data_IF_282233876851
#
_entry.id   IF_282233876851
#
_cell.length_a   1.000
_cell.length_b   1.000
_cell.length_c   1.000
_cell.angle_alpha   90.00
_cell.angle_beta   90.00
_cell.angle_gamma   90.00
#
_symmetry.space_group_name_H-M   'P 1'
#
loop_
_entity.id
_entity.type
_entity.pdbx_description
1 polymer ?
#
# COMPACT_ATOMS: atom_id res chain seq x y z
N UNK A 1 45.90 13.26 10.97
CA UNK A 1 45.47 12.60 9.96
C UNK A 1 44.15 12.10 10.22
N UNK A 2 43.07 13.76 10.46
CA UNK A 2 41.72 13.42 11.01
C UNK A 2 40.73 14.08 9.57
N UNK A 3 41.31 14.47 8.72
CA UNK A 3 40.34 14.81 7.24
C UNK A 3 40.19 13.83 6.60
N UNK A 4 40.83 12.57 6.16
CA UNK A 4 40.69 11.24 5.61
C UNK A 4 39.43 10.67 6.30
N UNK A 5 39.03 10.14 7.33
CA UNK A 5 38.47 9.74 7.98
C UNK A 5 36.70 10.44 8.18
N UNK A 6 36.78 11.64 8.24
CA UNK A 6 35.76 12.14 8.31
C UNK A 6 35.05 12.36 6.38
N UNK A 7 36.23 12.54 5.38
CA UNK A 7 35.49 12.53 3.41
C UNK A 7 34.87 10.88 3.57
N UNK A 8 35.68 10.28 3.84
CA UNK A 8 35.12 8.48 3.80
C UNK A 8 34.08 8.76 4.45
N UNK A 9 33.58 8.87 5.60
CA UNK A 9 32.36 8.26 6.19
C UNK A 9 31.13 9.45 5.29
N UNK A 10 31.15 10.41 4.88
CA UNK A 10 30.35 11.58 4.65
C UNK A 10 30.19 10.14 3.14
N UNK A 11 31.30 10.66 2.19
CA UNK A 11 30.80 9.42 1.16
C UNK A 11 29.94 8.00 1.11
N UNK A 12 30.24 7.58 1.96
CA UNK A 12 30.28 6.12 2.52
C UNK A 12 28.73 6.38 2.73
N UNK A 13 27.86 7.03 3.23
CA UNK A 13 26.66 7.80 4.03
C UNK A 13 25.76 8.26 2.52
N UNK A 14 26.85 9.21 1.54
CA UNK A 14 25.96 9.52 0.48
C UNK A 14 25.60 8.41 -0.57
N UNK A 15 26.37 7.42 -0.91
CA UNK A 15 26.10 6.46 -1.43
C UNK A 15 25.36 5.18 -0.87
N UNK A 16 25.29 5.11 0.34
CA UNK A 16 23.24 4.44 0.93
C UNK A 16 22.87 5.28 0.86
N UNK A 17 22.70 6.73 1.05
CA UNK A 17 21.52 7.24 0.28
C UNK A 17 21.05 7.18 -0.98
N UNK A 18 21.98 7.32 -1.62
CA UNK A 18 21.56 7.61 -3.39
C UNK A 18 21.07 6.22 -3.77
N UNK A 19 22.00 4.79 -3.28
CA UNK A 19 21.34 3.48 -3.33
C UNK A 19 20.19 3.32 -2.83
N UNK A 20 19.72 3.62 -1.62
CA UNK A 20 18.51 3.74 -0.94
C UNK A 20 17.40 4.16 -2.14
N UNK A 21 17.46 5.67 -2.70
CA UNK A 21 16.61 6.66 -3.35
C UNK A 21 16.49 5.66 -4.61
N UNK A 22 17.41 4.89 -5.06
CA UNK A 22 17.09 4.67 -6.29
C UNK A 22 16.93 3.04 -6.66
N UNK A 23 16.97 2.57 -5.24
CA UNK A 23 15.68 1.32 -4.81
C UNK A 23 14.47 1.52 -4.44
N UNK A 24 14.19 2.78 -3.92
CA UNK A 24 12.84 2.81 -3.80
C UNK A 24 12.48 3.34 -5.38
N UNK A 25 13.03 4.26 -6.15
CA UNK A 25 12.26 4.78 -7.38
C UNK A 25 12.23 3.46 -8.34
N UNK A 26 13.22 2.40 -8.32
CA UNK A 26 12.67 1.18 -9.24
C UNK A 26 11.77 0.23 -8.78
N UNK A 27 11.38 0.27 -7.45
CA UNK A 27 10.09 -0.52 -6.72
C UNK A 27 8.51 0.56 -6.99
N UNK A 28 8.90 1.56 -7.19
CA UNK A 28 8.05 3.10 -7.27
C UNK A 28 7.31 2.38 -8.59
N UNK A 29 8.40 2.70 -9.84
CA UNK A 29 8.18 1.85 -10.86
C UNK A 29 7.58 0.51 -11.53
N UNK A 30 7.81 -0.28 -11.01
CA UNK A 30 7.73 -1.67 -10.38
C UNK A 30 5.84 -1.67 -10.44
N UNK A 31 5.62 -1.34 -8.90
CA UNK A 31 4.61 -0.66 -8.84
C UNK A 31 3.22 -0.13 -9.43
N UNK A 32 3.96 1.17 -9.46
CA UNK A 32 3.25 2.03 -10.65
C UNK A 32 2.84 0.88 -12.32
N UNK A 33 3.85 0.51 -12.77
CA UNK A 33 3.51 -0.53 -14.32
C UNK A 33 2.38 -1.56 -13.67
N UNK A 34 1.83 -2.11 -13.14
CA UNK A 34 1.11 -2.84 -12.93
C UNK A 34 -0.08 -2.23 -12.65
N UNK A 35 -1.13 -2.41 -13.61
CA UNK A 35 -2.30 -1.92 -13.64
C UNK A 35 -3.54 -2.87 -13.60
N UNK A 36 -3.51 -4.61 -13.70
CA UNK A 36 -4.23 -5.44 -13.80
C UNK A 36 -4.79 -5.99 -12.35
N UNK A 37 -3.88 -5.38 -11.22
CA UNK A 37 -3.87 -5.91 -9.83
C UNK A 37 -4.15 -4.14 -9.02
N UNK A 38 -5.19 -4.18 -8.07
CA UNK A 38 -4.98 -3.28 -7.06
C UNK A 38 -3.89 -4.13 -5.92
N UNK A 39 -2.94 -2.90 -6.19
CA UNK A 39 -1.70 -2.73 -4.75
C UNK A 39 -1.83 -1.86 -4.33
N UNK A 40 -2.21 -1.75 -2.50
CA UNK A 40 -1.76 -0.73 -2.11
C UNK A 40 -1.27 -0.52 -0.57
N UNK A 41 -0.96 -0.22 0.17
CA UNK A 41 -0.23 0.04 1.64
C UNK A 41 -0.98 0.47 2.57
N UNK A 42 -0.88 0.18 4.02
CA UNK A 42 -1.80 0.28 5.09
C UNK A 42 -0.95 0.19 6.46
N UNK A 43 -0.88 1.72 6.61
CA UNK A 43 -0.38 1.72 8.16
C UNK A 43 -1.01 1.15 8.89
N UNK A 44 -0.39 0.42 9.96
CA UNK A 44 -0.98 -0.30 11.21
C UNK A 44 -2.36 -0.15 11.80
N UNK A 45 -3.11 0.88 11.21
CA UNK A 45 -4.45 1.35 11.91
C UNK A 45 -5.08 1.32 10.83
N UNK A 46 -4.84 0.71 9.65
CA UNK A 46 -5.81 0.35 8.44
C UNK A 46 -6.00 1.61 7.33
N UNK A 47 -5.29 2.62 7.80
CA UNK A 47 -5.49 3.41 6.66
C UNK A 47 -4.12 3.81 5.76
N UNK A 48 -5.06 3.71 4.50
CA UNK A 48 -4.21 3.83 3.00
C UNK A 48 -3.25 4.56 3.23
N UNK A 49 -1.70 3.98 2.82
CA UNK A 49 -0.57 5.08 2.61
C UNK A 49 -0.15 5.45 1.20
N UNK A 50 -0.70 4.08 0.38
CA UNK A 50 -0.32 4.61 -1.32
C UNK A 50 -1.36 3.71 -1.80
N UNK A 51 -1.92 4.15 -3.38
CA UNK A 51 -2.39 3.46 -4.30
C UNK A 51 -2.10 3.32 -5.58
N UNK A 52 -1.40 2.34 -6.66
CA UNK A 52 -1.13 2.09 -7.47
C UNK A 52 -2.02 2.34 -8.79
N UNK A 53 -2.23 2.64 -9.76
CA UNK A 53 -2.72 2.74 -11.00
C UNK A 53 -4.14 1.54 -10.66
N UNK A 54 -3.61 0.16 -10.91
CA UNK A 54 -4.51 -0.69 -11.23
C UNK A 54 -5.39 -0.65 -9.50
N UNK A 55 -5.07 -0.33 -8.71
CA UNK A 55 -6.05 0.09 -7.68
C UNK A 55 -7.17 0.98 -8.26
N UNK A 56 -6.64 2.18 -8.65
CA UNK A 56 -8.10 3.19 -9.40
C UNK A 56 -8.69 2.20 -10.39
N UNK A 57 -8.25 1.63 -11.15
CA UNK A 57 -8.67 0.56 -12.45
C UNK A 57 -10.06 0.10 -11.78
N UNK A 58 -9.39 -0.86 -10.80
CA UNK A 58 -10.17 -1.78 -9.81
C UNK A 58 -11.34 -1.35 -9.64
N UNK A 59 -11.08 0.14 -8.50
CA UNK A 59 -11.78 0.25 -7.48
C UNK A 59 -13.14 1.60 -7.77
N UNK A 60 -12.24 2.11 -9.14
CA UNK A 60 -13.08 3.50 -9.18
C UNK A 60 -12.42 4.77 -8.86
N UNK A 61 -11.36 4.40 -7.47
CA UNK A 61 -11.09 5.38 -6.43
C UNK A 61 -9.82 6.11 -6.96
N UNK A 62 -9.99 7.39 -7.73
CA UNK A 62 -8.53 8.24 -7.33
C UNK A 62 -7.57 8.03 -6.22
N UNK A 63 -6.06 7.99 -6.64
CA UNK A 63 -5.09 8.34 -5.20
C UNK A 63 -5.54 9.23 -4.22
N UNK A 64 -5.52 10.11 -4.78
CA UNK A 64 -6.59 11.42 -3.49
C UNK A 64 -7.59 10.94 -2.44
N UNK A 65 -8.91 10.10 -3.11
CA UNK A 65 -9.67 9.90 -2.66
C UNK A 65 -9.38 8.60 -1.50
N UNK A 66 -8.64 7.51 -1.99
CA UNK A 66 -7.95 6.61 -1.06
C UNK A 66 -7.17 6.99 -0.05
N UNK A 67 -5.63 7.22 -0.30
CA UNK A 67 -4.85 7.73 0.59
C UNK A 67 -5.58 8.53 1.37
N UNK A 68 -5.08 8.42 3.13
CA UNK A 68 -5.30 8.80 4.14
C UNK A 68 -6.82 8.45 4.70
N UNK A 69 -7.36 7.60 3.93
CA UNK A 69 -8.70 6.76 4.54
C UNK A 69 -8.52 5.98 4.86
N UNK A 70 -9.77 5.07 5.86
CA UNK A 70 -9.43 3.91 6.40
C UNK A 70 -9.93 3.04 5.43
N UNK A 71 -9.35 1.50 5.03
CA UNK A 71 -8.98 1.11 3.98
C UNK A 71 -10.54 0.02 4.21
N UNK A 72 -11.60 -0.12 5.79
CA UNK A 72 -12.83 -0.76 5.42
C UNK A 72 -13.85 -0.57 4.59
N UNK A 73 -13.66 1.18 4.21
CA UNK A 73 -14.49 1.15 3.44
C UNK A 73 -14.90 0.88 1.63
N UNK A 74 -13.67 -0.18 1.51
CA UNK A 74 -13.91 -1.07 0.34
C UNK A 74 -14.92 -2.28 0.48
N UNK A 75 -14.99 -2.74 1.64
CA UNK A 75 -16.11 -3.98 2.52
C UNK A 75 -17.45 -3.47 2.04
N UNK A 76 -18.26 -4.63 1.56
CA UNK A 76 -19.44 -4.91 2.01
C UNK A 76 -20.11 -4.28 3.48
N UNK A 77 -21.29 -4.02 3.27
CA UNK A 77 -21.89 -3.61 5.15
C UNK A 77 -21.90 -4.88 5.55
N UNK A 78 -22.17 -5.90 4.83
CA UNK A 78 -22.21 -7.44 5.94
C UNK A 78 -20.86 -7.64 6.17
N UNK A 79 -19.52 -7.85 5.51
CA UNK A 79 -18.54 -8.04 5.77
C UNK A 79 -18.40 -7.02 7.08
N UNK A 80 -18.67 -5.78 6.84
CA UNK A 80 -18.61 -4.42 7.74
C UNK A 80 -18.48 -5.01 9.31
N UNK A 81 -20.23 -5.81 9.06
CA UNK A 81 -21.03 -5.49 10.47
C UNK A 81 -20.55 -7.25 11.39
N UNK A 82 -19.73 -8.07 10.23
CA UNK A 82 -19.09 -9.18 10.94
C UNK A 82 -17.66 -8.99 11.65
N UNK A 83 -17.05 -7.30 11.71
CA UNK A 83 -16.28 -7.12 11.96
C UNK A 83 -14.72 -7.62 10.70
N UNK A 84 -14.97 -8.32 9.57
CA UNK A 84 -14.04 -8.80 8.80
C UNK A 84 -12.42 -7.83 8.48
N UNK A 85 -12.90 -6.67 8.26
CA UNK A 85 -11.89 -5.57 7.87
C UNK A 85 -10.56 -5.78 9.85
N UNK A 86 -11.29 -5.55 10.65
CA UNK A 86 -10.50 -5.74 11.78
C UNK A 86 -9.90 -7.10 12.39
N UNK A 87 -10.59 -8.23 11.78
CA UNK A 87 -9.92 -9.53 11.54
C UNK A 87 -8.81 -9.52 10.46
N UNK A 88 -9.01 -9.03 9.54
CA UNK A 88 -8.00 -9.51 8.50
C UNK A 88 -6.89 -8.25 8.87
N UNK A 89 -7.11 -7.25 9.46
CA UNK A 89 -5.88 -6.31 9.94
C UNK A 89 -5.16 -7.34 11.22
N UNK A 90 -5.69 -7.52 11.97
CA UNK A 90 -5.03 -8.38 13.05
C UNK A 90 -4.57 -9.39 12.80
N UNK A 91 -5.25 -10.31 12.35
CA UNK A 91 -4.38 -11.71 11.41
C UNK A 91 -3.04 -11.58 10.89
N UNK A 92 -3.16 -9.92 10.16
CA UNK A 92 -1.99 -9.82 9.83
C UNK A 92 -1.13 -9.34 10.37
N UNK A 93 -1.07 -8.90 11.40
CA UNK A 93 -0.09 -8.07 12.13
C UNK A 93 0.31 -9.55 13.22
N UNK A 94 -0.12 -10.01 13.62
CA UNK A 94 0.19 -11.40 14.20
C UNK A 94 0.54 -12.70 13.57
N UNK A 95 0.21 -12.85 12.33
CA UNK A 95 0.33 -14.12 11.49
C UNK A 95 1.74 -13.59 10.38
N UNK A 96 1.69 -12.04 9.99
CA UNK A 96 2.48 -11.94 9.26
C UNK A 96 1.62 -11.73 7.37
N UNK A 97 0.47 -11.98 7.28
CA UNK A 97 -0.41 -12.04 6.36
C UNK A 97 -2.20 -12.42 6.93
N UNK A 98 -2.63 -12.34 5.92
CA UNK A 98 -4.10 -12.41 5.60
C UNK A 98 -4.28 -12.44 4.04
N UNK A 99 -5.12 -13.64 3.94
CA UNK A 99 -5.70 -14.37 2.66
C UNK A 99 -7.23 -14.37 2.92
N UNK A 100 -7.87 -13.62 2.01
CA UNK A 100 -9.89 -13.51 1.94
C UNK A 100 -10.21 -13.38 0.51
N UNK A 101 -11.42 -13.98 0.80
CA UNK A 101 -12.10 -13.42 -0.54
C UNK A 101 -13.38 -13.06 -0.14
N UNK A 102 -13.76 -12.23 -1.39
CA UNK A 102 -15.06 -11.08 -0.70
C UNK A 102 -15.18 -10.14 -1.62
N UNK A 103 -16.29 -9.86 -1.71
CA UNK A 103 -16.66 -8.52 -2.53
C UNK A 103 -16.46 -7.53 -2.22
N UNK A 104 -16.07 -6.52 -2.93
CA UNK A 104 -15.08 -5.01 -2.37
C UNK A 104 -16.59 -4.22 -3.53
N UNK A 105 -16.80 -2.97 -2.57
CA UNK A 105 -17.63 -1.68 -3.24
C UNK A 105 -16.61 -1.35 -4.18
N UNK A 106 -17.29 -0.28 -5.18
CA UNK A 106 -16.69 0.03 -6.21
C UNK A 106 -17.26 1.29 -6.22
N UNK A 107 -16.47 2.36 -6.63
CA UNK A 107 -16.98 3.95 -7.05
C UNK A 107 -18.10 4.03 -7.39
N UNK A 108 -17.87 3.85 -9.06
CA UNK A 108 -18.30 3.90 -10.76
C UNK A 108 -20.00 3.18 -10.81
N UNK A 109 -19.89 1.93 -9.99
CA UNK A 109 -20.77 1.35 -9.50
C UNK A 109 -20.92 0.24 -8.97
N UNK A 110 -22.40 0.28 -8.19
CA UNK A 110 -22.46 -0.17 -7.02
C UNK A 110 -22.62 -1.82 -6.80
N UNK A 111 -22.52 -1.84 -8.04
CA UNK A 111 -22.53 -3.54 -8.11
C UNK A 111 -20.67 -4.45 -8.11
N UNK A 112 -20.92 -5.24 -7.70
CA UNK A 112 -20.34 -5.79 -6.90
C UNK A 112 -19.09 -6.39 -7.59
N UNK A 113 -17.91 -6.34 -7.72
CA UNK A 113 -16.84 -6.74 -8.15
C UNK A 113 -15.80 -7.60 -7.32
N UNK A 114 -15.43 -8.99 -7.80
CA UNK A 114 -14.39 -9.83 -7.37
C UNK A 114 -13.07 -8.96 -7.57
N UNK A 115 -12.51 -8.49 -6.36
CA UNK A 115 -11.36 -7.91 -6.64
C UNK A 115 -10.12 -8.88 -5.64
#
# INVERSE_FOLDING_TARGET
MAFAKITRDITERKKATEALHASEEQFRLLVEGVTDYAIYMLSVDGTITNWNPGARGITGFTRTEAVGTHFSRFYIEEDKAEGLPLVALQTAEAEGRFEGEGWRVRKDAPGFGQV
#
